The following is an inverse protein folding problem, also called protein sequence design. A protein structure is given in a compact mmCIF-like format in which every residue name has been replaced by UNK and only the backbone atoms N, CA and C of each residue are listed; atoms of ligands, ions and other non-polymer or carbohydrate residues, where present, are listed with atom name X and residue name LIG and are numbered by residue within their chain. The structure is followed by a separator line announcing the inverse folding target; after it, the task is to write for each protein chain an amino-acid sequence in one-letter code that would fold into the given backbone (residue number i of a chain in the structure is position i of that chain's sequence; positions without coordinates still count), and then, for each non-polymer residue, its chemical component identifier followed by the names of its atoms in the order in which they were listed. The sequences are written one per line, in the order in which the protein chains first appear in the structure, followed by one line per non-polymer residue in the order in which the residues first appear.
data_IF_236251078983
#
_entry.id   IF_236251078983
#
_cell.length_a   1.000
_cell.length_b   1.000
_cell.length_c   1.000
_cell.angle_alpha   90.00
_cell.angle_beta   90.00
_cell.angle_gamma   90.00
#
_symmetry.space_group_name_H-M   'P 1'
#
loop_
_entity.id
_entity.type
_entity.pdbx_description
1 polymer ?
#
# COMPACT_ATOMS: atom_id res chain seq x y z
N UNK A 1 -11.70 20.32 -2.62
CA UNK A 1 -10.77 19.71 -1.91
C UNK A 1 -10.39 18.97 -1.04
N UNK A 2 -11.13 18.97 0.58
CA UNK A 2 -10.72 18.58 1.61
C UNK A 2 -11.29 17.46 1.73
N UNK A 3 -12.54 16.99 1.19
CA UNK A 3 -13.12 15.75 0.73
C UNK A 3 -12.16 14.97 -0.05
N UNK A 4 -11.64 15.06 -0.90
CA UNK A 4 -10.31 14.00 -1.81
C UNK A 4 -9.12 14.14 -1.04
N UNK A 5 -8.44 14.89 -0.36
CA UNK A 5 -7.67 14.51 0.51
C UNK A 5 -8.48 13.35 1.21
N UNK A 6 -9.33 13.63 2.21
CA UNK A 6 -9.85 12.78 3.07
C UNK A 6 -10.02 11.27 2.35
N UNK A 7 -10.60 11.05 1.26
CA UNK A 7 -11.15 10.23 0.22
C UNK A 7 -9.35 9.06 0.05
N UNK A 8 -8.26 10.06 -0.10
CA UNK A 8 -7.16 9.31 -0.58
C UNK A 8 -6.65 8.47 0.43
N UNK A 9 -6.37 9.65 1.63
CA UNK A 9 -6.37 9.29 3.11
C UNK A 9 -6.85 7.74 3.45
N UNK A 10 -8.25 7.95 3.21
CA UNK A 10 -8.87 6.70 3.70
C UNK A 10 -8.61 5.43 2.89
N UNK A 11 -8.17 5.71 1.21
CA UNK A 11 -8.10 4.66 0.22
C UNK A 11 -6.34 4.20 0.40
N UNK A 12 -5.44 5.07 1.61
CA UNK A 12 -3.92 4.15 1.79
C UNK A 12 -4.39 3.58 3.10
N UNK A 13 -5.43 3.64 3.64
CA UNK A 13 -5.15 3.00 4.68
C UNK A 13 -5.99 2.01 5.07
N UNK A 14 -7.15 1.91 3.74
CA UNK A 14 -8.30 0.66 3.86
C UNK A 14 -7.66 -0.73 2.76
N UNK A 15 -6.33 -0.05 2.00
CA UNK A 15 -5.60 -1.14 1.36
C UNK A 15 -4.60 -1.98 1.87
N UNK A 16 -3.88 -1.58 2.79
CA UNK A 16 -3.05 -2.36 4.06
C UNK A 16 -4.05 -3.44 4.65
N UNK A 17 -5.48 -3.16 5.02
CA UNK A 17 -6.46 -3.85 5.82
C UNK A 17 -6.82 -4.97 4.77
N UNK A 18 -7.40 -4.73 3.63
CA UNK A 18 -7.42 -4.96 2.39
C UNK A 18 -6.81 -6.32 1.98
N UNK A 19 -5.07 -6.40 2.28
CA UNK A 19 -4.32 -7.37 1.65
C UNK A 19 -4.25 -8.13 2.91
N UNK A 20 -4.56 -7.70 4.14
CA UNK A 20 -4.82 -8.27 5.49
C UNK A 20 -5.64 -9.39 5.38
N UNK A 21 -7.21 -9.44 5.16
CA UNK A 21 -8.21 -9.83 4.67
C UNK A 21 -8.11 -10.42 3.63
N UNK A 22 -7.71 -10.49 2.35
CA UNK A 22 -7.50 -11.31 1.52
C UNK A 22 -6.19 -12.24 1.81
N UNK A 23 -5.07 -12.35 2.93
CA UNK A 23 -4.18 -12.51 3.38
C UNK A 23 -4.81 -14.11 3.71
N UNK A 24 -5.68 -13.69 5.15
CA UNK A 24 -6.11 -14.31 6.09
C UNK A 24 -7.13 -14.94 5.42
N UNK A 25 -7.65 -14.69 4.49
CA UNK A 25 -8.77 -15.87 3.86
C UNK A 25 -8.41 -16.76 3.25
N UNK A 26 -7.37 -16.22 2.51
CA UNK A 26 -6.28 -17.54 1.83
C UNK A 26 -5.98 -18.44 2.44
N UNK A 27 -5.36 -18.03 4.02
CA UNK A 27 -4.73 -19.35 4.98
C UNK A 27 -5.98 -19.75 5.39
N UNK A 28 -6.77 -19.28 6.02
CA UNK A 28 -8.09 -20.14 6.33
C UNK A 28 -8.98 -21.29 5.59
N UNK A 29 -8.80 -20.83 3.83
CA UNK A 29 -9.33 -21.35 2.89
C UNK A 29 -8.27 -22.99 2.31
N UNK A 30 -7.20 -22.61 2.78
CA UNK A 30 -5.76 -23.57 2.83
C UNK A 30 -5.72 -24.33 4.03
N UNK A 31 -6.52 -24.60 4.89
CA UNK A 31 -6.32 -24.81 6.84
C UNK A 31 -5.62 -24.64 7.54
N UNK A 32 -4.59 -23.55 6.89
CA UNK A 32 -3.86 -23.11 7.67
C UNK A 32 -4.52 -21.96 9.14
N UNK A 33 -3.74 -21.80 10.03
CA UNK A 33 -4.25 -20.95 11.02
C UNK A 33 -4.28 -19.65 10.67
N UNK A 34 -4.55 -18.49 10.48
CA UNK A 34 -5.39 -17.52 9.49
C UNK A 34 -3.90 -15.94 10.38
N UNK A 35 -3.23 -15.47 9.68
CA UNK A 35 -2.69 -14.33 10.45
C UNK A 35 -3.63 -12.98 10.71
N UNK A 36 -2.87 -12.65 11.41
CA UNK A 36 -3.91 -10.91 11.97
C UNK A 36 -3.91 -10.29 10.69
N UNK A 37 -5.59 -9.39 10.37
CA UNK A 37 -5.86 -8.59 9.37
C UNK A 37 -4.85 -7.48 9.75
N UNK A 38 -4.28 -7.10 10.69
CA UNK A 38 -3.55 -5.71 10.81
C UNK A 38 -1.93 -5.93 10.41
N UNK A 39 -1.79 -7.32 10.41
CA UNK A 39 -0.26 -7.69 10.19
C UNK A 39 0.12 -6.90 9.07
N UNK A 40 -0.29 -6.36 7.85
CA UNK A 40 0.32 -5.80 7.06
C UNK A 40 0.48 -3.94 7.33
N UNK A 41 0.07 -3.62 8.30
CA UNK A 41 0.12 -1.99 9.17
C UNK A 41 1.73 -2.35 10.13
N UNK A 42 1.53 -3.40 10.87
CA UNK A 42 2.92 -3.52 11.33
C UNK A 42 4.28 -4.03 10.74
N UNK A 43 3.62 -5.25 9.77
CA UNK A 43 4.82 -4.90 8.76
C UNK A 43 5.35 -4.01 8.02
N UNK A 44 4.49 -3.07 7.34
CA UNK A 44 5.09 -1.67 6.63
C UNK A 44 5.90 -0.53 7.78
N UNK A 45 5.40 -0.54 8.97
CA UNK A 45 5.76 0.43 9.70
C UNK A 45 7.46 -0.33 10.12
N UNK A 46 7.20 -1.56 10.44
CA UNK A 46 8.91 -2.14 10.52
C UNK A 46 10.05 -1.80 9.50
N UNK A 47 9.34 -2.11 8.15
CA UNK A 47 9.90 -2.00 6.86
C UNK A 47 10.59 -0.21 6.63
N UNK A 48 9.56 0.60 7.09
CA UNK A 48 9.87 2.02 7.05
C UNK A 48 11.36 2.51 8.56
N UNK A 49 11.14 1.52 9.09
CA UNK A 49 12.49 1.82 10.57
C UNK A 49 13.52 1.32 9.93
N UNK A 50 13.69 0.07 9.22
CA UNK A 50 14.62 -0.58 8.70
C UNK A 50 15.57 0.19 8.19
N UNK A 51 16.87 0.21 8.54
CA UNK A 51 17.91 0.24 7.36
C UNK A 51 17.88 -0.50 5.93
N UNK A 52 18.35 0.32 5.13
CA UNK A 52 18.33 0.62 3.76
C UNK A 52 19.76 -0.22 3.30
N UNK A 53 20.34 -1.15 3.20
CA UNK A 53 21.76 -1.86 2.61
C UNK A 53 21.21 -2.04 1.06
N UNK A 54 22.55 -1.44 0.62
CA UNK A 54 22.72 -1.20 -1.11
C UNK A 54 24.09 -1.91 -0.87
N UNK A 55 24.37 -2.93 -1.99
CA UNK A 55 25.76 -3.19 -1.92
C UNK A 55 26.78 -1.99 -2.61
N UNK A 56 27.72 -2.37 -3.03
CA UNK A 56 28.83 -1.19 -3.12
C UNK A 56 28.90 -1.74 -4.67
N UNK A 57 28.75 -2.56 -5.18
CA UNK A 57 28.56 -2.81 -6.92
C UNK A 57 27.10 -2.41 -7.60
N UNK A 58 26.51 -2.20 -6.68
CA UNK A 58 25.23 -1.67 -7.65
C UNK A 58 25.13 -0.61 -7.83
N UNK A 59 24.52 -0.18 -9.45
CA UNK A 59 24.14 0.85 -9.92
C UNK A 59 23.30 1.63 -9.64
N UNK A 60 23.26 3.05 -9.67
CA UNK A 60 22.27 4.12 -9.45
C UNK A 60 20.86 3.74 -9.52
N UNK A 61 20.54 2.58 -10.74
CA UNK A 61 18.75 2.21 -10.67
C UNK A 61 18.64 1.74 -9.66
N UNK A 62 19.63 0.83 -8.64
CA UNK A 62 18.58 0.18 -7.26
C UNK A 62 18.25 1.45 -6.65
N UNK A 63 18.37 2.48 -6.53
CA UNK A 63 18.28 3.88 -5.72
C UNK A 63 16.68 4.34 -6.40
N UNK A 64 16.74 4.42 -7.73
CA UNK A 64 15.72 5.04 -8.70
C UNK A 64 14.18 4.69 -8.78
N UNK A 65 14.72 3.00 -8.81
CA UNK A 65 13.79 1.97 -9.25
C UNK A 65 12.67 1.90 -8.48
N UNK A 66 12.74 1.83 -7.33
CA UNK A 66 11.53 1.66 -6.43
C UNK A 66 10.83 3.12 -6.32
N UNK A 67 10.92 4.50 -6.73
CA UNK A 67 10.56 6.04 -7.15
C UNK A 67 9.95 5.48 -8.33
N UNK A 68 10.56 4.95 -9.50
CA UNK A 68 10.43 5.29 -10.89
C UNK A 68 8.92 4.12 -11.07
N UNK A 69 8.77 3.08 -9.61
CA UNK A 69 7.52 1.90 -9.97
C UNK A 69 6.39 2.58 -9.09
N UNK A 70 6.88 3.58 -8.09
CA UNK A 70 5.65 3.71 -7.31
C UNK A 70 5.20 5.24 -7.67
N UNK A 71 5.86 6.09 -8.60
CA UNK A 71 4.90 7.32 -9.59
C UNK A 71 3.75 7.49 -9.66
N UNK A 72 4.11 6.41 -10.77
CA UNK A 72 2.88 6.00 -11.66
C UNK A 72 1.64 5.61 -10.64
N UNK A 73 1.93 4.65 -10.36
CA UNK A 73 1.15 4.47 -9.14
C UNK A 73 0.13 5.54 -8.01
N UNK A 74 1.26 6.34 -7.84
CA UNK A 74 0.66 7.66 -6.93
C UNK A 74 -0.01 8.57 -8.10
N UNK A 75 0.22 8.71 -9.28
CA UNK A 75 -0.51 9.40 -9.75
C UNK A 75 -2.23 9.01 -10.21
N UNK A 76 -2.05 7.85 -10.42
CA UNK A 76 -3.39 6.86 -10.90
C UNK A 76 -4.61 6.93 -9.59
N UNK A 77 -3.35 6.88 -7.82
CA UNK A 77 -4.54 7.07 -6.67
C UNK A 77 -4.89 8.60 -6.90
N UNK A 78 -3.90 9.79 -7.44
CA UNK A 78 -4.87 10.70 -7.67
C UNK A 78 -6.19 10.97 -8.49
N UNK A 79 -6.07 10.45 -9.38
CA UNK A 79 -7.06 10.28 -10.76
C UNK A 79 -8.21 9.96 -10.13
N UNK A 80 -8.48 8.97 -9.12
CA UNK A 80 -9.50 9.04 -8.55
C UNK A 80 -10.61 9.34 -8.01
N UNK A 81 -11.49 9.60 -8.00
CA UNK A 81 -13.04 10.39 -7.51
C UNK A 81 -13.30 10.29 -6.26
N UNK A 82 -13.07 11.89 -5.69
CA UNK A 82 -14.08 11.12 -3.79
C UNK A 82 -15.03 10.74 -4.21
N UNK A 83 -15.56 9.85 -2.62
CA UNK A 83 -16.56 9.55 -2.53
C UNK A 83 -17.34 10.93 -2.11
N UNK A 84 -18.02 11.65 -2.99
CA UNK A 84 -19.15 12.41 -3.12
C UNK A 84 -20.45 12.01 -4.10
N UNK A 85 -21.31 12.52 -2.92
CA UNK A 85 -22.67 12.16 -3.80
C UNK A 85 -23.20 12.75 -5.08
N UNK A 86 -22.72 12.25 -6.69
CA UNK A 86 -22.31 12.33 -7.70
C UNK A 86 -21.45 12.44 -8.20
N UNK A 87 -20.58 12.01 -7.80
CA UNK A 87 -19.26 11.60 -8.50
C UNK A 87 -19.29 10.05 -9.06
N UNK A 88 -20.04 10.35 -10.77
CA UNK A 88 -20.03 9.59 -12.06
C UNK A 88 -18.13 9.91 -12.83
N UNK A 89 -17.78 8.24 -13.14
CA UNK A 89 -16.67 8.67 -14.19
C UNK A 89 -16.99 9.35 -15.59
#
# INVERSE_FOLDING_TARGET
MILYIFTILLLLIIAPLLIGMIKSLKMFLLYKKPVSIFQPYATFNKLLIKEVIISHESSIITRIAPLLVLSPLLIVLLFLPPVVHGAYY
#
